data_IF_645869002280
#
_entry.id   IF_645869002280
#
_cell.length_a   1.000
_cell.length_b   1.000
_cell.length_c   1.000
_cell.angle_alpha   90.00
_cell.angle_beta   90.00
_cell.angle_gamma   90.00
#
_symmetry.space_group_name_H-M   'P 1'
#
loop_
_entity.id
_entity.type
_entity.pdbx_description
1 polymer ?
#
# COMPACT_ATOMS: atom_id res chain seq x y z
N UNK A 1 -25.75 -11.66 -13.10
CA UNK A 1 -23.99 -12.23 -14.19
C UNK A 1 -23.29 -11.36 -13.55
N UNK A 2 -22.11 -11.98 -12.62
CA UNK A 2 -20.90 -11.27 -11.89
C UNK A 2 -20.00 -11.20 -13.00
N UNK A 3 -19.79 -9.71 -13.55
CA UNK A 3 -18.13 -10.21 -14.84
C UNK A 3 -17.30 -10.06 -14.18
N UNK A 4 -16.95 -11.39 -14.33
CA UNK A 4 -15.30 -11.33 -13.84
C UNK A 4 -14.04 -10.65 -14.34
N UNK A 5 -13.62 -9.68 -13.80
CA UNK A 5 -12.88 -8.66 -14.36
C UNK A 5 -11.91 -9.47 -14.89
N UNK A 6 -10.97 -9.24 -16.10
CA UNK A 6 -9.68 -9.66 -16.44
C UNK A 6 -10.42 -10.97 -17.40
N UNK A 7 -11.76 -11.10 -18.03
CA UNK A 7 -11.81 -11.64 -19.19
C UNK A 7 -10.84 -11.76 -20.55
N UNK A 8 -10.71 -12.43 -21.00
CA UNK A 8 -9.46 -12.16 -22.58
C UNK A 8 -10.82 -11.76 -23.61
N UNK A 9 -10.35 -10.27 -23.78
CA UNK A 9 -10.89 -9.51 -24.44
C UNK A 9 -11.56 -8.31 -23.66
N UNK A 10 -11.55 -7.42 -22.68
CA UNK A 10 -11.62 -6.66 -21.63
C UNK A 10 -9.65 -5.83 -21.89
N UNK A 11 -9.65 -4.78 -23.02
CA UNK A 11 -8.51 -3.86 -22.53
C UNK A 11 -7.97 -3.59 -21.18
N UNK A 12 -9.14 -3.52 -20.69
CA UNK A 12 -9.32 -2.71 -19.19
C UNK A 12 -8.68 -3.01 -17.90
N UNK A 13 -7.90 -2.20 -17.44
CA UNK A 13 -7.23 -2.95 -16.02
C UNK A 13 -8.07 -4.10 -14.73
N UNK A 14 -7.75 -4.81 -14.71
CA UNK A 14 -8.53 -5.75 -13.73
C UNK A 14 -8.03 -5.46 -12.44
N UNK A 15 -7.40 -4.78 -12.07
CA UNK A 15 -6.91 -4.71 -10.73
C UNK A 15 -6.60 -3.23 -10.14
N UNK A 16 -6.51 -2.52 -8.79
CA UNK A 16 -6.75 -3.13 -7.75
C UNK A 16 -8.36 -3.65 -8.04
N UNK A 17 -8.75 -4.54 -7.09
CA UNK A 17 -10.03 -4.46 -6.52
C UNK A 17 -10.46 -4.15 -5.39
N UNK A 18 -11.93 -3.53 -4.74
CA UNK A 18 -11.85 -2.48 -3.91
C UNK A 18 -12.54 -4.21 -3.34
N UNK A 19 -12.52 -4.39 -1.75
CA UNK A 19 -13.04 -5.97 -1.43
C UNK A 19 -13.69 -5.20 0.11
N UNK A 20 -13.21 -4.00 0.82
CA UNK A 20 -13.70 -3.21 1.77
C UNK A 20 -13.14 -2.53 1.56
N UNK A 21 -14.28 -1.14 1.84
CA UNK A 21 -14.15 0.14 1.78
C UNK A 21 -12.54 1.07 2.07
N UNK A 22 -12.19 1.47 1.26
CA UNK A 22 -10.18 1.58 1.75
C UNK A 22 -9.17 0.61 1.21
N UNK A 23 -9.51 -0.75 1.16
CA UNK A 23 -8.38 -1.79 0.59
C UNK A 23 -9.14 -2.94 -0.40
N UNK A 24 -8.01 -2.35 -0.99
CA UNK A 24 -7.92 -3.00 -2.75
C UNK A 24 -6.56 -4.08 -2.49
N UNK A 25 -7.31 -4.98 -3.17
CA UNK A 25 -6.53 -6.38 -3.34
C UNK A 25 -5.34 -6.34 -4.82
N UNK A 26 -4.73 -6.71 -4.89
CA UNK A 26 -3.91 -6.82 -6.62
C UNK A 26 -2.67 -7.57 -6.67
N UNK A 27 -2.53 -8.11 -7.56
CA UNK A 27 -1.07 -9.02 -7.66
C UNK A 27 0.55 -8.20 -6.99
N UNK A 28 1.09 -8.77 -6.86
CA UNK A 28 2.46 -8.19 -6.93
C UNK A 28 3.07 -8.23 -8.51
N UNK A 29 3.31 -7.33 -9.39
CA UNK A 29 3.76 -7.26 -9.94
C UNK A 29 5.51 -7.39 -10.78
N UNK A 30 6.35 -7.20 -9.37
CA UNK A 30 7.78 -6.59 -9.64
C UNK A 30 8.01 -5.65 -8.76
N UNK A 31 9.15 -5.31 -9.29
CA UNK A 31 10.40 -4.35 -8.73
C UNK A 31 10.95 -3.19 -9.78
N UNK A 32 10.95 -2.19 -9.20
CA UNK A 32 11.77 -0.99 -10.23
C UNK A 32 12.52 -0.19 -9.33
N UNK A 33 13.22 0.63 -10.09
CA UNK A 33 14.20 1.34 -9.48
C UNK A 33 13.80 2.94 -9.87
N UNK A 34 12.66 3.27 -10.25
CA UNK A 34 11.85 4.14 -10.51
C UNK A 34 11.16 4.51 -9.89
N UNK A 35 11.18 3.98 -8.58
CA UNK A 35 10.39 4.04 -7.58
C UNK A 35 11.13 4.33 -6.04
N UNK A 36 10.75 5.00 -5.16
CA UNK A 36 11.74 5.43 -3.88
C UNK A 36 11.45 4.58 -2.88
N UNK A 37 12.05 4.39 -1.95
CA UNK A 37 11.91 3.32 -0.78
C UNK A 37 10.46 3.39 0.11
N UNK A 38 9.50 4.34 0.00
CA UNK A 38 8.03 4.30 0.38
C UNK A 38 7.14 5.16 -0.68
N UNK A 39 7.60 4.40 -1.62
CA UNK A 39 6.36 4.42 -2.86
C UNK A 39 5.69 3.07 -3.01
N UNK A 40 4.60 2.90 -3.43
CA UNK A 40 4.43 1.87 -4.16
C UNK A 40 3.66 2.03 -5.61
N UNK A 41 3.84 1.50 -7.14
CA UNK A 41 3.69 1.83 -8.22
C UNK A 41 2.27 1.51 -8.34
N UNK A 42 1.42 1.96 -8.83
CA UNK A 42 0.26 1.08 -9.58
C UNK A 42 -0.01 1.92 -11.16
N UNK A 43 -0.39 1.47 -12.21
CA UNK A 43 -0.91 1.70 -13.19
C UNK A 43 -1.83 2.98 -13.26
N UNK A 44 -1.57 4.02 -13.65
CA UNK A 44 -2.59 5.33 -13.18
C UNK A 44 -3.95 4.77 -13.94
N UNK A 45 -4.38 4.14 -14.87
CA UNK A 45 -5.41 3.90 -15.41
C UNK A 45 -6.07 2.55 -14.45
N UNK A 46 -5.27 2.10 -13.97
CA UNK A 46 -5.95 1.29 -12.69
C UNK A 46 -6.29 1.76 -11.50
N UNK A 47 -5.62 2.79 -11.09
CA UNK A 47 -5.70 3.61 -10.07
C UNK A 47 -7.46 4.39 -10.00
N UNK A 48 -7.47 5.26 -11.52
CA UNK A 48 -8.24 6.05 -11.45
C UNK A 48 -10.12 5.07 -11.84
N UNK A 49 -9.78 3.82 -12.51
CA UNK A 49 -10.45 3.38 -12.78
C UNK A 49 -11.48 2.25 -11.68
N UNK A 50 -10.08 1.32 -10.93
CA UNK A 50 -10.57 0.93 -9.51
C UNK A 50 -10.69 1.05 -8.40
N UNK A 51 -10.21 2.19 -8.00
CA UNK A 51 -10.41 3.05 -6.62
C UNK A 51 -10.62 4.53 -6.52
N UNK A 52 -10.96 4.64 -5.12
CA UNK A 52 -11.34 5.60 -4.60
C UNK A 52 -9.70 6.42 -3.75
N UNK A 53 -8.95 5.77 -4.15
CA UNK A 53 -7.44 6.46 -4.02
C UNK A 53 -6.93 7.44 -4.47
N UNK A 54 -6.65 8.75 -3.59
CA UNK A 54 -6.02 10.45 -4.03
C UNK A 54 -4.76 9.77 -4.07
N UNK A 55 -3.75 9.65 -5.58
CA UNK A 55 -2.20 9.78 -4.77
C UNK A 55 -1.45 10.62 -4.33
N UNK A 56 -2.35 11.79 -4.27
CA UNK A 56 -1.39 13.06 -4.20
C UNK A 56 -1.83 13.31 -2.20
N UNK A 57 -2.78 12.64 -1.76
CA UNK A 57 -2.93 12.79 -0.35
C UNK A 57 -3.10 10.96 0.37
N UNK A 58 -3.31 10.26 -0.24
CA UNK A 58 -3.26 9.30 0.39
C UNK A 58 -2.36 8.61 0.92
N UNK A 59 -1.76 7.56 1.86
CA UNK A 59 -0.70 6.88 1.97
C UNK A 59 -1.26 5.60 2.58
N UNK A 60 -0.79 4.77 1.83
CA UNK A 60 -1.77 2.98 2.33
C UNK A 60 -0.55 2.24 3.11
N UNK A 61 -1.33 1.62 3.54
CA UNK A 61 -0.22 0.36 4.15
C UNK A 61 -0.51 -1.04 3.24
N UNK A 62 0.66 -1.43 2.97
CA UNK A 62 1.22 -2.55 1.96
C UNK A 62 1.14 -3.81 3.01
N UNK A 63 0.29 -5.07 2.41
CA UNK A 63 0.33 -6.39 3.36
C UNK A 63 0.37 -7.23 2.36
N UNK A 64 1.31 -8.24 2.37
CA UNK A 64 1.23 -9.27 1.53
C UNK A 64 0.64 -10.13 2.51
N UNK A 65 -0.49 -10.78 1.28
CA UNK A 65 -1.27 -11.80 2.24
C UNK A 65 -0.68 -13.14 1.90
N UNK A 66 -0.99 -14.28 3.41
CA UNK A 66 -0.23 -15.33 3.93
C UNK A 66 0.66 -15.01 4.81
N UNK A 67 1.36 -14.03 5.02
CA UNK A 67 2.24 -13.61 5.80
C UNK A 67 2.22 -12.89 7.15
N UNK A 68 2.95 -13.07 8.02
CA UNK A 68 2.58 -12.80 9.35
C UNK A 68 2.41 -11.38 9.46
N UNK A 69 1.15 -10.71 10.36
CA UNK A 69 0.63 -9.47 10.27
C UNK A 69 1.43 -8.34 11.69
N UNK A 70 2.42 -7.76 11.04
CA UNK A 70 3.02 -6.68 11.65
C UNK A 70 1.98 -5.85 12.86
N UNK A 71 2.61 -5.74 14.22
CA UNK A 71 1.32 -4.95 14.95
C UNK A 71 1.59 -3.53 14.22
N UNK A 72 0.00 -2.66 13.83
CA UNK A 72 0.25 -1.73 13.55
C UNK A 72 1.37 -0.05 13.59
N UNK A 73 1.73 -0.42 14.91
CA UNK A 73 3.08 0.42 15.26
C UNK A 73 4.44 0.78 14.17
N UNK A 74 4.49 -0.94 13.66
CA UNK A 74 5.81 -1.17 13.09
C UNK A 74 5.03 -0.94 11.86
N UNK A 75 4.14 -0.83 11.05
CA UNK A 75 3.81 -0.70 9.67
C UNK A 75 4.39 0.47 9.45
N UNK A 76 4.55 0.30 7.27
CA UNK A 76 4.95 1.51 7.32
C UNK A 76 3.85 1.81 5.88
N UNK A 77 3.75 3.59 5.77
CA UNK A 77 2.99 3.77 5.10
C UNK A 77 3.36 4.53 3.87
N UNK A 78 2.67 4.01 2.44
CA UNK A 78 3.71 4.27 0.99
C UNK A 78 2.66 5.25 0.39
N UNK A 79 3.74 6.19 -0.47
CA UNK A 79 2.98 6.75 -1.55
C UNK A 79 2.62 5.94 -2.40
N UNK A 80 1.29 6.27 -2.92
CA UNK A 80 0.95 5.69 -4.02
C UNK A 80 1.40 6.56 -5.42
N UNK A 81 2.43 5.87 -6.42
CA UNK A 81 2.86 6.37 -7.70
C UNK A 81 1.99 5.83 -8.46
N UNK A 82 1.16 6.87 -9.17
CA UNK A 82 0.54 6.54 -10.93
C UNK A 82 1.55 6.49 -11.54
N UNK A 83 1.59 5.24 -12.38
CA UNK A 83 2.86 4.66 -13.17
C UNK A 83 1.85 5.04 -14.21
N UNK A 84 2.80 5.90 -15.47
CA UNK A 84 2.88 6.05 -16.63
C UNK A 84 3.81 6.27 -17.60
N UNK A 85 3.63 7.16 -18.90
CA UNK A 85 5.20 7.05 -19.42
C UNK A 85 6.31 7.77 -18.35
N UNK A 86 6.24 8.30 -17.50
CA UNK A 86 7.57 8.80 -16.80
C UNK A 86 7.96 7.82 -16.23
N UNK A 87 7.52 6.63 -16.17
CA UNK A 87 7.41 5.15 -15.17
C UNK A 87 7.79 4.20 -16.15
N UNK A 88 8.14 3.88 -17.23
CA UNK A 88 8.49 3.07 -17.84
C UNK A 88 8.56 1.58 -18.12
N UNK A 89 9.61 1.54 -16.83
CA UNK A 89 9.75 -0.08 -16.47
C UNK A 89 9.30 -0.29 -15.46
N UNK A 90 8.72 0.52 -14.50
CA UNK A 90 7.72 -0.02 -13.26
C UNK A 90 6.51 -0.37 -14.41
N UNK A 91 6.35 0.85 -15.13
CA UNK A 91 4.63 0.01 -15.92
C UNK A 91 4.67 -1.00 -16.43
N UNK A 92 5.65 -1.47 -16.77
CA UNK A 92 5.42 -2.76 -17.76
C UNK A 92 5.71 -3.76 -16.58
N UNK A 93 5.35 -3.62 -14.96
CA UNK A 93 5.66 -4.59 -14.00
C UNK A 93 3.89 -4.72 -13.70
N UNK A 94 3.08 -3.67 -14.02
CA UNK A 94 1.62 -3.42 -13.96
C UNK A 94 1.05 -3.02 -15.02
N UNK A 95 0.81 -4.12 -15.85
CA UNK A 95 0.16 -4.13 -16.83
C UNK A 95 -1.76 -4.48 -16.95
N UNK A 96 -2.00 -4.90 -15.66
CA UNK A 96 -3.18 -4.80 -15.32
C UNK A 96 -3.74 -4.34 -13.95
N UNK A 97 -2.84 -3.51 -13.42
CA UNK A 97 -2.83 -2.86 -11.71
C UNK A 97 -2.33 -3.41 -10.77
N UNK A 98 -1.35 -4.35 -11.50
CA UNK A 98 -0.36 -5.10 -10.00
C UNK A 98 0.47 -4.09 -9.22
N UNK A 99 0.54 -4.12 -8.31
CA UNK A 99 1.54 -3.43 -7.08
C UNK A 99 3.28 -3.10 -7.91
N UNK A 100 3.47 -2.49 -7.72
CA UNK A 100 5.05 -2.38 -8.00
C UNK A 100 5.78 -1.65 -7.21
N UNK A 101 6.75 -2.66 -6.53
CA UNK A 101 7.59 -2.24 -5.02
C UNK A 101 8.54 -1.56 -5.73
N UNK A 102 9.78 -0.60 -5.08
CA UNK A 102 10.74 0.08 -5.26
C UNK A 102 12.04 -1.39 -4.81
N UNK A 103 13.14 -1.02 -5.84
CA UNK A 103 14.26 -1.90 -5.86
C UNK A 103 14.71 -1.84 -4.21
N UNK A 104 14.91 -2.92 -3.39
CA UNK A 104 15.49 -2.51 -2.22
C UNK A 104 14.68 -2.43 -1.04
N UNK A 105 13.45 -2.71 -1.50
CA UNK A 105 12.39 -2.83 -0.45
C UNK A 105 12.52 -4.11 0.18
N UNK A 106 13.09 -5.27 -0.48
CA UNK A 106 13.36 -6.77 0.02
C UNK A 106 14.43 -6.77 1.20
N UNK A 107 15.05 -5.78 1.40
CA UNK A 107 16.25 -5.47 2.56
C UNK A 107 15.22 -5.13 3.62
N UNK A 108 13.82 -4.08 3.01
CA UNK A 108 13.00 -3.88 4.73
C UNK A 108 12.11 -5.09 4.37
N UNK A 109 11.88 -5.97 3.70
CA UNK A 109 11.13 -7.09 4.22
C UNK A 109 11.94 -8.90 4.22
N UNK A 110 12.94 -8.78 4.39
CA UNK A 110 14.02 -10.04 3.96
C UNK A 110 13.82 -11.35 4.68
N UNK A 111 12.21 -11.49 5.44
CA UNK A 111 11.47 -12.92 5.24
C UNK A 111 10.28 -12.48 4.34
N UNK A 112 9.40 -11.23 3.97
CA UNK A 112 8.21 -11.13 3.52
C UNK A 112 8.54 -10.66 2.35
N UNK A 113 9.50 -10.37 1.78
CA UNK A 113 9.58 -9.84 0.33
C UNK A 113 8.57 -10.90 -0.96
N UNK A 114 7.70 -10.39 -1.48
CA UNK A 114 6.75 -10.90 -2.38
C UNK A 114 7.11 -11.76 -3.62
N UNK A 115 6.80 -12.63 -4.51
CA UNK A 115 7.06 -13.22 -5.51
C UNK A 115 6.04 -12.56 -6.05
N UNK A 116 6.16 -12.26 -7.79
CA UNK A 116 5.06 -12.10 -8.75
C UNK A 116 3.88 -12.83 -8.92
N UNK A 117 2.95 -12.40 -8.43
CA UNK A 117 1.92 -12.98 -8.60
C UNK A 117 0.97 -13.38 -7.24
N UNK A 118 1.79 -13.16 -5.78
CA UNK A 118 1.44 -13.24 -4.70
C UNK A 118 0.25 -11.47 -4.50
N UNK A 119 -0.62 -12.23 -3.66
CA UNK A 119 -1.37 -11.02 -3.31
C UNK A 119 -1.31 -10.17 -2.45
N UNK A 120 -1.21 -8.76 -3.08
CA UNK A 120 -1.13 -7.69 -1.86
C UNK A 120 -2.40 -7.30 -1.27
N UNK A 121 -2.61 -6.97 0.18
CA UNK A 121 -3.64 -5.44 0.10
C UNK A 121 -3.19 -3.98 0.33
N UNK A 122 -3.62 -3.37 -0.45
CA UNK A 122 -3.17 -1.51 -0.04
C UNK A 122 -4.47 -1.54 0.73
N UNK A 123 -4.14 -0.51 1.98
CA UNK A 123 -5.43 -0.10 2.53
C UNK A 123 -4.80 1.15 2.76
N UNK A 124 -5.66 2.32 2.48
CA UNK A 124 -5.64 3.41 2.97
C UNK A 124 -6.67 3.87 3.85
N UNK A 125 -7.09 2.78 4.46
CA UNK A 125 -7.86 3.03 5.97
C UNK A 125 -7.74 3.48 6.67
N UNK A 126 -6.51 3.58 7.13
CA UNK A 126 -5.74 4.77 8.42
C UNK A 126 -5.83 6.01 8.03
N UNK A 127 -5.09 6.61 6.72
CA UNK A 127 -4.98 7.19 6.48
C UNK A 127 -6.77 8.72 6.07
N UNK A 128 -7.28 7.78 5.44
CA UNK A 128 -8.66 8.19 5.50
C UNK A 128 -9.56 8.34 6.63
N UNK A 129 -9.85 7.04 7.70
CA UNK A 129 -10.28 7.03 8.59
C UNK A 129 -9.95 7.88 10.18
N UNK A 130 -8.46 8.30 10.23
CA UNK A 130 -7.77 8.45 11.50
C UNK A 130 -7.10 9.46 11.10
N UNK A 131 -7.23 9.63 9.80
CA UNK A 131 -6.23 11.28 9.50
C UNK A 131 -4.98 11.04 10.22
N UNK A 132 -4.12 10.29 10.27
CA UNK A 132 -3.22 9.97 10.73
C UNK A 132 -2.20 10.40 10.69
N UNK A 133 -1.84 10.46 9.11
CA UNK A 133 -0.50 9.92 8.06
C UNK A 133 -0.31 11.37 7.03
N UNK A 134 -0.07 12.32 7.32
CA UNK A 134 0.04 13.17 6.56
C UNK A 134 2.21 13.29 6.44
N UNK A 135 2.35 12.57 7.76
CA UNK A 135 4.23 12.57 7.95
C UNK A 135 4.34 11.49 8.91
N UNK A 136 5.88 10.73 9.05
CA UNK A 136 6.16 9.68 9.40
C UNK A 136 6.67 9.99 11.09
N UNK A 137 7.04 11.16 10.62
CA UNK A 137 7.45 12.04 12.49
C UNK A 137 6.40 12.17 13.39
N UNK A 138 5.57 12.52 12.72
CA UNK A 138 4.00 13.28 13.16
C UNK A 138 3.14 11.85 14.05
N UNK A 139 3.51 10.58 13.70
CA UNK A 139 3.30 9.42 13.70
C UNK A 139 3.73 8.69 14.75
N UNK A 140 5.55 8.86 14.79
CA UNK A 140 6.29 8.88 15.99
C UNK A 140 5.95 9.73 17.30
N UNK A 141 5.57 10.70 17.04
CA UNK A 141 5.51 11.34 18.39
C UNK A 141 4.01 11.35 18.72
N UNK A 142 3.07 10.70 18.00
CA UNK A 142 1.88 10.46 18.39
C UNK A 142 2.19 9.03 19.32
N UNK A 143 2.72 8.08 19.01
CA UNK A 143 3.05 7.12 19.46
C UNK A 143 4.16 7.38 20.83
N UNK A 144 4.74 8.12 21.06
CA UNK A 144 5.43 8.37 21.76
C UNK A 144 4.70 9.30 22.89
N UNK A 145 3.90 10.03 22.69
CA UNK A 145 3.10 10.52 23.17
C UNK A 145 1.62 9.45 24.17
N UNK A 146 1.26 8.62 23.21
CA UNK A 146 0.41 7.50 24.09
C UNK A 146 1.49 6.79 24.87
N UNK A 147 2.60 6.32 24.63
CA UNK A 147 3.19 5.98 25.91
C UNK A 147 3.77 6.49 27.04
N UNK A 148 3.77 7.64 26.53
CA UNK A 148 3.77 8.57 28.30
C UNK A 148 3.19 8.82 28.77
N UNK A 149 1.62 8.76 28.22
CA UNK A 149 0.82 9.32 28.76
C UNK A 149 0.07 7.95 30.04
N UNK A 150 0.31 6.53 29.47
CA UNK A 150 -0.14 5.46 29.65
C UNK A 150 1.14 5.14 30.90
N UNK A 151 2.49 5.58 31.10
CA UNK A 151 3.51 5.56 32.07
C UNK A 151 3.19 6.20 33.43
N UNK A 152 2.24 7.26 32.63
CA UNK A 152 1.81 8.42 33.89
C UNK A 152 0.74 7.66 34.99
N UNK A 153 -0.33 7.39 34.14
CA UNK A 153 -1.61 6.56 34.43
C UNK A 153 -1.43 5.76 35.30
N UNK A 154 -0.55 4.83 35.24
CA UNK A 154 0.19 3.55 35.95
C UNK A 154 1.08 4.11 36.78
N UNK A 155 1.59 5.43 37.14
CA UNK A 155 2.29 5.67 38.17
C UNK A 155 1.50 6.34 39.21
N UNK A 156 0.20 6.76 38.91
CA UNK A 156 -0.73 7.88 39.74
C UNK A 156 -1.73 6.72 40.11
N UNK A 157 -1.27 5.60 39.83
CA UNK A 157 -2.54 4.36 40.37
C UNK A 157 -1.81 3.01 41.56
N UNK A 158 -0.21 3.59 41.37
CA UNK A 158 0.42 2.79 42.29
C UNK A 158 0.74 3.80 43.76
#
# INVERSE_FOLDING_TARGET
>A
MLRKPGAPGDPAPAFPVETLRHWYVTPFGGMSTELGLFQVGINREALERNTSLDPSSDRVRVTVLGRMRRPILFDRFFEVVPLDERHPDALKCSPMGEAVFPEGDQVLRPRDAPHPGDEVILSSAASQRLGLLADSETFAGVVQELFRTRRELDRENS
#
